data_IF_547606077736
#
_entry.id   IF_547606077736
#
_cell.length_a   1.000
_cell.length_b   1.000
_cell.length_c   1.000
_cell.angle_alpha   90.00
_cell.angle_beta   90.00
_cell.angle_gamma   90.00
#
_symmetry.space_group_name_H-M   'P 1'
#
loop_
_entity.id
_entity.type
_entity.pdbx_description
1 polymer ?
#
# COMPACT_ATOMS: atom_id res chain seq x y z
N UNK A 1 0.76 5.01 -4.83
CA UNK A 1 0.04 4.63 -3.19
C UNK A 1 0.62 2.96 -2.93
N UNK A 2 0.88 2.21 -1.54
CA UNK A 2 0.90 1.45 -2.09
C UNK A 2 0.07 0.56 -0.89
N UNK A 3 -0.03 -0.68 -0.73
CA UNK A 3 -1.39 -1.44 -0.06
C UNK A 3 -0.23 -2.15 1.71
N UNK A 4 -1.15 -2.45 2.42
CA UNK A 4 -0.30 -3.08 3.41
C UNK A 4 0.47 -4.44 3.13
N UNK A 5 0.19 -5.12 1.94
CA UNK A 5 0.66 -6.46 2.33
C UNK A 5 1.97 -6.32 0.94
N UNK A 6 1.92 -5.27 0.21
CA UNK A 6 3.16 -4.91 -0.37
C UNK A 6 4.30 -4.08 0.55
N UNK A 7 4.03 -3.43 1.56
CA UNK A 7 4.83 -3.31 2.74
C UNK A 7 5.42 -3.94 3.97
N UNK A 8 4.41 -5.35 4.00
CA UNK A 8 4.65 -6.22 4.73
C UNK A 8 6.12 -6.90 3.95
N UNK A 9 5.85 -7.49 3.04
CA UNK A 9 6.60 -7.80 2.20
C UNK A 9 7.84 -7.37 1.99
N UNK A 10 7.96 -5.89 1.90
CA UNK A 10 8.88 -5.72 2.03
C UNK A 10 9.87 -5.65 2.93
N UNK A 11 9.23 -5.35 4.05
CA UNK A 11 10.02 -4.80 5.25
C UNK A 11 10.35 -6.61 5.64
N UNK A 12 9.78 -7.94 5.29
CA UNK A 12 10.25 -9.34 5.69
C UNK A 12 11.12 -9.63 4.74
N UNK A 13 11.14 -8.93 3.71
CA UNK A 13 12.24 -9.84 2.68
C UNK A 13 12.77 -8.51 2.10
N UNK A 14 13.95 -7.82 2.62
CA UNK A 14 14.24 -6.66 2.09
C UNK A 14 15.09 -6.68 0.29
N UNK A 15 15.32 -8.15 0.07
CA UNK A 15 16.03 -8.25 -1.02
C UNK A 15 14.82 -8.74 -2.15
N UNK A 16 13.35 -8.70 -1.88
CA UNK A 16 12.43 -9.30 -2.77
C UNK A 16 11.85 -8.52 -3.73
N UNK A 17 11.14 -8.59 -4.30
CA UNK A 17 10.04 -7.79 -5.19
C UNK A 17 9.77 -6.84 -4.89
N UNK A 18 9.43 -6.86 -3.69
CA UNK A 18 8.30 -5.74 -3.54
C UNK A 18 9.39 -4.75 -2.15
N UNK A 19 10.10 -4.93 -1.82
CA UNK A 19 11.58 -4.17 -1.88
C UNK A 19 12.36 -2.61 -2.73
N UNK A 20 12.00 -3.93 -3.69
CA UNK A 20 13.09 -3.55 -5.11
C UNK A 20 11.52 -2.47 -6.09
N UNK A 21 10.26 -2.59 -6.10
CA UNK A 21 9.59 -2.14 -6.19
C UNK A 21 9.64 -0.46 -5.29
N UNK A 22 9.38 -0.70 -4.46
CA UNK A 22 9.68 0.57 -3.12
C UNK A 22 10.89 1.30 -3.51
N UNK A 23 11.83 0.68 -3.72
CA UNK A 23 13.18 1.85 -3.92
C UNK A 23 13.07 1.80 -5.19
N UNK A 24 12.75 1.31 -6.51
CA UNK A 24 12.23 2.18 -7.63
C UNK A 24 11.23 3.20 -7.52
N UNK A 25 10.50 3.64 -6.48
CA UNK A 25 9.23 4.25 -6.48
C UNK A 25 9.97 5.65 -5.91
N UNK A 26 11.02 5.35 -4.64
CA UNK A 26 11.39 6.34 -3.97
C UNK A 26 12.54 7.15 -5.04
N UNK A 27 13.16 6.66 -5.95
CA UNK A 27 13.83 7.49 -6.57
C UNK A 27 13.55 7.98 -7.59
N UNK A 28 12.33 7.43 -8.40
CA UNK A 28 11.95 7.87 -9.72
C UNK A 28 10.12 8.52 -9.57
N UNK A 29 9.73 8.02 -8.85
CA UNK A 29 8.01 9.09 -8.18
C UNK A 29 8.10 9.19 -6.49
N UNK A 30 7.14 9.36 -6.67
CA UNK A 30 6.25 9.97 -4.97
C UNK A 30 5.30 8.81 -4.29
N UNK A 31 6.20 8.19 -3.64
CA UNK A 31 5.74 7.27 -2.58
C UNK A 31 4.40 7.84 -1.35
N UNK A 32 3.39 7.10 -1.81
CA UNK A 32 2.08 7.99 -1.33
C UNK A 32 1.64 6.32 0.08
N UNK A 33 1.55 6.93 1.27
CA UNK A 33 0.65 5.91 2.63
C UNK A 33 -0.06 6.17 2.93
N UNK A 34 -1.45 5.65 3.20
CA UNK A 34 -2.27 6.42 3.89
C UNK A 34 -2.12 5.58 5.39
N UNK A 35 -3.28 6.56 6.15
CA UNK A 35 -3.09 6.31 7.47
C UNK A 35 -3.57 4.76 8.12
N UNK A 36 -4.69 4.50 6.98
CA UNK A 36 -5.23 2.73 7.22
C UNK A 36 -3.99 1.85 7.16
N UNK A 37 -3.68 1.93 6.36
CA UNK A 37 -2.46 1.25 6.02
C UNK A 37 -1.11 1.17 7.10
N UNK A 38 -1.15 2.08 7.44
CA UNK A 38 -0.12 2.61 8.63
C UNK A 38 -0.59 1.69 9.77
N UNK A 39 -1.82 1.79 9.97
CA UNK A 39 -2.10 1.27 11.32
C UNK A 39 -2.73 -0.11 11.46
N UNK A 40 -2.98 -0.56 10.11
CA UNK A 40 -2.86 -2.07 9.50
C UNK A 40 -2.06 -2.65 9.86
N UNK A 41 -0.97 -2.39 9.01
CA UNK A 41 0.46 -2.67 9.42
C UNK A 41 1.11 -2.80 10.63
N UNK A 42 1.23 -2.31 11.59
CA UNK A 42 1.10 -1.99 13.09
C UNK A 42 0.55 -3.27 13.61
N UNK A 43 -0.72 -2.97 13.38
CA UNK A 43 -2.14 -4.13 14.24
C UNK A 43 -0.95 -5.76 13.45
N UNK A 44 -0.89 -5.88 12.61
CA UNK A 44 -1.01 -7.02 12.05
C UNK A 44 1.07 -7.57 12.87
N UNK A 45 1.78 -6.45 12.91
CA UNK A 45 2.87 -6.46 12.92
C UNK A 45 2.84 -7.22 15.06
N UNK A 46 2.21 -6.80 15.12
CA UNK A 46 2.14 -6.35 16.91
C UNK A 46 1.60 -8.02 16.91
N UNK A 47 0.66 -7.94 16.34
CA UNK A 47 -0.34 -9.53 16.84
C UNK A 47 0.83 -10.79 16.79
N UNK A 48 1.37 -10.65 15.18
CA UNK A 48 1.89 -11.70 14.22
C UNK A 48 3.54 -11.98 14.79
N UNK A 49 4.04 -10.79 14.68
CA UNK A 49 5.78 -10.57 14.79
C UNK A 49 6.02 -9.46 15.50
N UNK A 50 5.37 -9.48 17.10
CA UNK A 50 6.02 -8.69 18.04
C UNK A 50 7.37 -7.56 18.13
N UNK A 51 8.22 -9.46 18.13
CA UNK A 51 9.89 -8.77 18.10
C UNK A 51 10.31 -8.29 17.31
N UNK A 52 9.01 -8.23 15.65
CA UNK A 52 10.05 -6.73 14.81
C UNK A 52 8.97 -5.75 14.50
N UNK A 53 8.45 -5.23 15.61
CA UNK A 53 7.72 -3.62 15.99
C UNK A 53 9.54 -3.00 15.60
N UNK A 54 10.48 -2.93 16.38
CA UNK A 54 11.82 -2.10 16.09
C UNK A 54 11.78 -2.05 14.91
N UNK A 55 12.03 -3.23 14.16
CA UNK A 55 12.24 -3.36 12.77
C UNK A 55 11.06 -2.17 11.90
N UNK A 56 9.99 -2.24 12.46
CA UNK A 56 8.80 -1.28 11.60
C UNK A 56 9.47 0.20 11.50
N UNK A 57 9.58 0.87 13.27
CA UNK A 57 9.98 1.85 13.42
C UNK A 57 10.75 2.14 12.70
N UNK A 58 12.01 1.49 12.61
CA UNK A 58 13.40 1.37 11.97
C UNK A 58 13.28 1.63 10.17
N UNK A 59 12.57 0.66 9.76
CA UNK A 59 11.77 0.76 8.19
C UNK A 59 11.24 2.71 8.11
N UNK A 60 10.27 3.14 8.70
CA UNK A 60 9.61 4.19 8.23
C UNK A 60 10.39 5.13 8.35
N UNK A 61 11.03 5.55 9.38
CA UNK A 61 12.69 6.40 9.82
C UNK A 61 13.39 6.52 8.31
N UNK A 62 13.70 5.61 7.88
CA UNK A 62 14.25 5.71 6.41
C UNK A 62 13.30 5.77 5.37
N UNK A 63 12.42 5.60 5.64
CA UNK A 63 11.51 5.44 4.17
C UNK A 63 11.09 7.03 3.85
N UNK A 64 11.22 7.32 2.64
CA UNK A 64 10.83 8.49 2.25
C UNK A 64 9.31 8.90 1.71
N UNK A 65 8.11 9.20 2.39
CA UNK A 65 6.74 9.20 1.79
C UNK A 65 5.96 9.87 2.42
N UNK A 66 4.79 9.95 2.11
CA UNK A 66 4.20 11.23 1.83
C UNK A 66 3.35 10.23 2.88
N UNK A 67 2.63 10.80 3.71
CA UNK A 67 1.40 10.19 4.63
C UNK A 67 -0.02 11.23 4.45
N UNK A 68 -0.90 10.43 3.67
CA UNK A 68 -2.43 10.71 3.51
C UNK A 68 -3.33 10.27 4.73
N UNK A 69 -4.08 10.92 4.90
CA UNK A 69 -5.16 10.42 5.95
C UNK A 69 -6.32 9.72 5.30
N UNK A 70 -6.76 8.52 5.63
CA UNK A 70 -7.80 7.97 5.16
C UNK A 70 -9.07 8.60 5.86
N UNK A 71 -10.43 8.92 4.96
CA UNK A 71 -11.21 9.71 5.71
C UNK A 71 -11.85 8.79 6.94
N UNK A 72 -12.70 9.38 7.41
CA UNK A 72 -13.07 9.18 8.59
C UNK A 72 -14.76 8.37 8.12
N UNK A 73 -15.38 9.22 7.70
CA UNK A 73 -16.26 8.99 6.80
C UNK A 73 -16.41 8.49 5.27
N UNK A 74 -16.63 7.31 5.25
CA UNK A 74 -16.43 6.56 3.71
C UNK A 74 -17.25 6.13 3.47
N UNK A 75 -17.54 6.93 2.21
CA UNK A 75 -18.97 6.57 1.08
C UNK A 75 -18.70 5.17 0.69
N UNK A 76 -19.47 3.88 1.04
CA UNK A 76 -19.51 2.74 1.06
C UNK A 76 -20.55 2.33 -1.01
N UNK A 77 -19.68 1.64 -1.76
CA UNK A 77 -20.34 0.87 -2.83
C UNK A 77 -20.74 2.54 -4.06
N UNK A 78 -19.52 2.82 -4.05
CA UNK A 78 -18.56 3.64 -4.91
C UNK A 78 -18.10 2.76 -6.11
N UNK A 79 -17.47 1.34 -5.97
CA UNK A 79 -16.92 0.53 -7.03
C UNK A 79 -17.04 -0.63 -5.71
N UNK A 80 -17.17 -2.18 -6.60
CA UNK A 80 -17.33 -3.17 -6.24
C UNK A 80 -15.51 -3.51 -5.50
N UNK A 81 -15.73 -4.05 -4.65
CA UNK A 81 -14.22 -4.70 -4.13
C UNK A 81 -14.76 -6.46 -3.17
N UNK A 82 -13.77 -7.40 -3.93
CA UNK A 82 -13.63 -8.24 -3.10
C UNK A 82 -13.76 -8.44 -1.74
N UNK A 83 -12.79 -8.18 -1.26
CA UNK A 83 -12.27 -8.00 0.34
C UNK A 83 -12.97 -6.68 1.22
N UNK A 84 -14.15 -5.93 2.14
CA UNK A 84 -13.97 -4.77 2.68
C UNK A 84 -13.31 -4.10 3.60
N UNK A 85 -12.00 -5.25 3.80
CA UNK A 85 -10.74 -4.66 4.22
C UNK A 85 -10.28 -4.12 3.75
N UNK A 86 -9.93 -4.19 2.23
CA UNK A 86 -9.38 -3.69 1.01
C UNK A 86 -9.65 -2.05 0.91
N UNK A 87 -11.44 -2.09 0.99
CA UNK A 87 -11.94 -0.90 0.58
C UNK A 87 -11.56 0.55 0.90
N UNK A 88 -11.20 0.97 2.22
CA UNK A 88 -10.31 2.04 3.02
C UNK A 88 -9.32 2.32 2.00
N UNK A 89 -8.53 1.43 1.74
CA UNK A 89 -7.19 1.94 0.93
C UNK A 89 -7.22 2.08 -0.59
N UNK A 90 -8.26 1.33 -1.23
CA UNK A 90 -8.67 2.06 -2.58
C UNK A 90 -9.17 2.98 -2.79
N UNK A 91 -10.18 3.76 -1.78
CA UNK A 91 -10.95 4.54 -1.40
C UNK A 91 -10.07 5.75 -1.46
N UNK A 92 -8.91 5.56 -0.52
CA UNK A 92 -8.38 6.94 -0.26
C UNK A 92 -7.27 7.17 -1.21
N UNK A 93 -7.19 6.06 -2.09
CA UNK A 93 -6.65 6.09 -3.18
C UNK A 93 -7.17 7.07 -4.33
N UNK A 94 -8.00 6.65 -4.36
CA UNK A 94 -9.14 7.37 -5.30
C UNK A 94 -9.65 8.74 -4.77
N UNK A 95 -9.80 8.96 -3.39
CA UNK A 95 -10.23 10.42 -2.73
C UNK A 95 -8.73 11.68 -3.00
N UNK A 96 -7.50 11.10 -3.05
CA UNK A 96 -6.30 11.45 -3.02
C UNK A 96 -5.83 11.60 -4.28
N UNK A 97 -6.57 11.38 -5.25
CA UNK A 97 -6.53 10.93 -6.55
C UNK A 97 -4.76 10.76 -7.18
N UNK A 98 -4.34 9.40 -6.58
CA UNK A 98 -3.00 9.20 -6.69
C UNK A 98 -2.96 8.32 -8.19
N UNK A 99 -1.74 8.30 -8.96
CA UNK A 99 -1.85 7.49 -10.15
C UNK A 99 -1.63 6.13 -10.44
N UNK A 100 -0.93 5.41 -9.13
CA UNK A 100 -0.93 4.24 -9.29
C UNK A 100 -0.91 3.45 -7.93
N UNK A 101 -1.96 2.31 -7.29
CA UNK A 101 -1.65 1.43 -6.56
C UNK A 101 -0.66 0.62 -6.35
N UNK A 102 0.31 0.66 -5.41
CA UNK A 102 0.74 -0.93 -5.85
C UNK A 102 0.30 -1.84 -4.91
N UNK A 103 -0.30 -2.83 -5.34
CA UNK A 103 -0.53 -4.29 -5.03
C UNK A 103 -0.49 -5.24 -5.50
N UNK A 104 0.23 -6.29 -4.55
CA UNK A 104 0.06 -7.88 -5.06
C UNK A 104 -1.20 -8.96 -4.39
N UNK A 105 -2.50 -8.25 -4.47
CA UNK A 105 -3.69 -8.53 -4.37
C UNK A 105 -4.60 -8.59 -5.69
N UNK A 106 -5.18 -9.46 -5.61
CA UNK A 106 -6.09 -9.96 -6.36
C UNK A 106 -8.20 -9.48 -6.32
N UNK A 107 -7.68 -9.39 -4.80
CA UNK A 107 -8.87 -8.70 -4.33
C UNK A 107 -8.89 -7.18 -4.91
N UNK A 108 -8.27 -6.10 -5.60
CA UNK A 108 -8.39 -5.18 -6.53
C UNK A 108 -8.85 -5.33 -8.11
N UNK A 109 -8.92 -6.46 -8.68
CA UNK A 109 -9.15 -6.82 -9.88
C UNK A 109 -10.53 -6.70 -10.36
N UNK A 110 -11.21 -6.60 -9.87
CA UNK A 110 -13.06 -5.97 -10.27
C UNK A 110 -13.37 -5.31 -9.92
N UNK A 111 -13.03 -3.95 -9.84
CA UNK A 111 -13.21 -2.70 -9.33
C UNK A 111 -14.12 -2.26 -10.41
N UNK A 112 -13.98 -2.62 -11.53
CA UNK A 112 -14.41 -1.27 -13.01
C UNK A 112 -13.24 -0.05 -12.83
N UNK A 113 -12.50 -0.01 -12.10
CA UNK A 113 -11.97 1.32 -11.69
C UNK A 113 -10.81 1.21 -13.02
N UNK A 114 -10.72 2.24 -13.91
CA UNK A 114 -9.40 2.91 -14.93
C UNK A 114 -8.70 3.84 -13.88
N UNK A 115 -8.80 4.03 -12.93
CA UNK A 115 -7.61 5.55 -12.29
C UNK A 115 -8.26 5.81 -10.56
N UNK A 116 -7.05 4.97 -9.71
CA UNK A 116 -5.77 4.52 -10.46
C UNK A 116 -5.60 3.44 -10.96
N UNK A 117 -4.65 3.74 -11.62
CA UNK A 117 -3.71 2.01 -12.00
C UNK A 117 -3.36 0.76 -11.22
N UNK A 118 -3.90 -0.02 -11.16
CA UNK A 118 -3.54 -1.15 -10.32
C UNK A 118 -2.47 -2.19 -10.42
N UNK A 119 -1.49 -2.18 -9.85
CA UNK A 119 -0.67 -3.32 -10.53
C UNK A 119 0.43 -3.61 -9.30
N UNK A 120 1.08 -5.03 -9.67
CA UNK A 120 1.92 -5.53 -9.32
C UNK A 120 3.26 -4.78 -8.85
N UNK A 121 4.04 -5.65 -8.03
CA UNK A 121 5.15 -4.60 -7.68
C UNK A 121 6.43 -5.12 -9.13
N UNK A 122 5.91 -6.75 -9.72
CA UNK A 122 6.53 -7.12 -10.83
C UNK A 122 6.29 -5.78 -12.01
N UNK A 123 5.01 -5.93 -12.38
CA UNK A 123 4.49 -4.89 -13.20
C UNK A 123 4.84 -3.18 -13.14
N UNK A 124 5.04 -2.85 -11.79
CA UNK A 124 5.18 -1.55 -11.33
C UNK A 124 7.30 -1.61 -12.18
N UNK A 125 7.96 -2.60 -11.56
CA UNK A 125 8.90 -2.66 -12.31
C UNK A 125 9.35 -2.34 -13.52
N UNK A 126 8.52 -3.22 -14.19
CA UNK A 126 8.32 -3.83 -15.86
C UNK A 126 7.91 -1.96 -16.44
N UNK A 127 7.17 -1.43 -15.88
CA UNK A 127 6.24 -0.12 -16.58
C UNK A 127 6.52 1.12 -16.01
N UNK A 128 7.43 1.24 -14.98
CA UNK A 128 7.28 2.74 -14.57
C UNK A 128 9.01 2.53 -14.11
#
# INVERSE_FOLDING_TARGET
MVDTNVLFSAILFPQGRAAEALSHCIRKHELVICSYVLDELKRVVRKKFPSRLSDLDTFFEKLSFELVYTPEHIEKALFPIRDPKDYPILYTAVIENVDVLLSGDDDFSDTGLTHPEIVTPAEFLKRF
#
